data_IF_983530022033
#
_entry.id   IF_983530022033
#
_cell.length_a   1.000
_cell.length_b   1.000
_cell.length_c   1.000
_cell.angle_alpha   90.00
_cell.angle_beta   90.00
_cell.angle_gamma   90.00
#
_symmetry.space_group_name_H-M   'P 1'
#
loop_
_entity.id
_entity.type
_entity.pdbx_description
1 polymer ?
#
# COMPACT_ATOMS: atom_id res chain seq x y z
N UNK A 1 12.86 47.55 -26.32
CA UNK A 1 12.08 47.86 -25.78
C UNK A 1 12.53 46.61 -24.18
N UNK A 2 12.49 47.37 -23.26
CA UNK A 2 13.07 47.00 -21.82
C UNK A 2 11.96 46.39 -20.94
N UNK A 3 11.98 44.81 -20.81
CA UNK A 3 11.75 43.59 -19.87
C UNK A 3 11.35 44.75 -18.53
N UNK A 4 10.42 44.62 -18.28
CA UNK A 4 10.01 45.08 -16.91
C UNK A 4 10.53 44.03 -15.81
N UNK A 5 11.43 44.09 -15.05
CA UNK A 5 11.47 43.03 -13.55
C UNK A 5 9.99 43.13 -12.56
N UNK A 6 9.33 42.08 -11.89
CA UNK A 6 8.18 42.48 -10.76
C UNK A 6 9.37 42.53 -9.75
N UNK A 7 8.77 43.40 -9.04
CA UNK A 7 9.12 43.61 -7.62
C UNK A 7 9.34 42.79 -6.71
N UNK A 8 10.19 42.05 -5.75
CA UNK A 8 10.48 41.41 -5.32
C UNK A 8 10.20 42.21 -3.76
N UNK A 9 9.06 41.70 -3.30
CA UNK A 9 8.47 42.30 -1.70
C UNK A 9 9.59 41.42 -0.80
N UNK A 10 10.33 42.13 -0.22
CA UNK A 10 10.72 41.37 0.97
C UNK A 10 10.52 41.10 2.27
N UNK A 11 9.50 40.11 2.17
CA UNK A 11 8.97 39.21 3.54
C UNK A 11 9.61 40.04 4.81
N UNK A 12 9.15 40.65 5.75
CA UNK A 12 9.19 40.42 6.78
C UNK A 12 9.62 39.53 7.85
N UNK A 13 10.68 39.16 8.82
CA UNK A 13 10.70 38.26 9.39
C UNK A 13 9.78 37.58 10.41
N UNK A 14 9.28 36.53 10.64
CA UNK A 14 8.80 35.79 11.53
C UNK A 14 8.82 35.94 12.72
N UNK A 15 7.55 36.38 13.02
CA UNK A 15 7.14 36.67 14.70
C UNK A 15 7.32 35.14 15.37
N UNK A 16 8.00 35.13 16.58
CA UNK A 16 7.94 33.69 16.86
C UNK A 16 6.74 33.23 18.12
N UNK A 17 5.99 34.62 18.03
CA UNK A 17 4.37 34.56 18.64
C UNK A 17 3.13 34.13 18.68
N UNK A 18 3.45 33.58 16.97
CA UNK A 18 2.27 33.43 16.32
C UNK A 18 2.17 32.43 16.17
N UNK A 19 0.71 31.60 16.75
CA UNK A 19 0.39 30.18 16.85
C UNK A 19 0.22 29.98 15.25
N UNK A 20 1.01 28.64 15.13
CA UNK A 20 0.98 27.91 13.49
C UNK A 20 -0.14 27.52 13.09
N UNK A 21 -0.87 28.00 12.15
CA UNK A 21 -2.53 27.93 11.69
C UNK A 21 -2.20 26.21 12.09
N UNK A 22 -2.68 25.60 13.29
CA UNK A 22 -3.29 24.28 13.09
C UNK A 22 -3.35 23.36 11.31
N UNK A 23 -2.25 22.81 11.32
CA UNK A 23 -2.92 21.84 9.54
C UNK A 23 -4.12 20.85 10.03
N UNK A 24 -4.61 21.14 9.32
CA UNK A 24 -5.96 20.08 8.91
C UNK A 24 -5.87 18.69 9.52
N UNK A 25 -5.70 18.39 10.36
CA UNK A 25 -5.47 16.72 10.43
C UNK A 25 -6.49 16.00 9.29
N UNK A 26 -6.02 15.36 8.57
CA UNK A 26 -6.56 14.55 7.17
C UNK A 26 -7.85 13.44 7.55
N UNK A 27 -8.75 13.93 7.63
CA UNK A 27 -10.18 13.26 8.02
C UNK A 27 -10.99 12.86 7.11
N UNK A 28 -10.01 12.66 5.32
CA UNK A 28 -10.41 12.26 4.21
C UNK A 28 -10.06 10.32 3.74
N UNK A 29 -9.06 10.08 4.62
CA UNK A 29 -8.34 8.94 4.59
C UNK A 29 -9.07 7.56 4.72
N UNK A 30 -10.01 7.59 5.78
CA UNK A 30 -10.87 6.34 6.68
C UNK A 30 -11.79 5.92 5.57
N UNK A 31 -12.39 6.38 4.75
CA UNK A 31 -13.62 6.38 3.82
C UNK A 31 -13.51 4.96 3.58
N UNK A 32 -12.46 5.19 2.10
CA UNK A 32 -12.09 4.22 1.43
C UNK A 32 -11.29 2.65 1.59
N UNK A 33 -10.51 2.69 2.22
CA UNK A 33 -10.02 1.45 3.08
C UNK A 33 -11.01 0.87 4.22
N UNK A 34 -12.51 1.50 4.74
CA UNK A 34 -13.70 1.10 5.26
C UNK A 34 -14.15 0.11 4.61
N UNK A 35 -14.59 0.56 2.95
CA UNK A 35 -15.46 -0.38 2.10
C UNK A 35 -14.78 -1.07 2.11
N UNK A 36 -13.62 -1.74 1.60
CA UNK A 36 -13.07 -3.29 1.60
C UNK A 36 -12.65 -4.05 2.62
N UNK A 37 -13.39 -3.56 3.85
CA UNK A 37 -13.02 -4.15 5.39
C UNK A 37 -14.02 -4.70 5.61
N UNK A 38 -15.75 -3.82 5.54
CA UNK A 38 -16.86 -4.52 5.99
C UNK A 38 -16.98 -5.57 5.06
N UNK A 39 -18.03 -6.22 6.41
CA UNK A 39 -18.77 -7.37 5.41
C UNK A 39 -19.84 -7.02 4.45
N UNK A 40 -19.93 -7.76 3.29
CA UNK A 40 -21.16 -7.15 2.36
C UNK A 40 -22.56 -7.78 3.28
N UNK A 41 -23.47 -6.67 3.33
CA UNK A 41 -24.58 -7.08 4.06
C UNK A 41 -25.36 -8.33 3.07
N UNK A 42 -24.70 -7.87 1.50
CA UNK A 42 -25.60 -9.08 0.57
C UNK A 42 -24.59 -9.70 -0.03
N UNK A 43 -25.09 -11.43 0.30
CA UNK A 43 -23.95 -12.38 -0.48
C UNK A 43 -24.15 -12.64 -1.64
N UNK A 44 -24.28 -11.67 -2.77
CA UNK A 44 -24.85 -11.77 -4.02
C UNK A 44 -23.25 -11.55 -4.90
N UNK A 45 -22.18 -11.20 -4.27
CA UNK A 45 -20.88 -11.17 -4.82
C UNK A 45 -19.86 -12.45 -4.39
N UNK A 46 -19.16 -12.81 -4.72
CA UNK A 46 -18.50 -14.56 -4.36
C UNK A 46 -17.20 -14.31 -3.82
N UNK A 47 -17.13 -12.61 -4.02
CA UNK A 47 -15.85 -11.95 -2.86
C UNK A 47 -16.17 -11.71 -1.27
N UNK A 48 -16.20 -12.41 -0.32
CA UNK A 48 -16.20 -11.91 0.93
C UNK A 48 -15.37 -11.09 1.42
N UNK A 49 -15.64 -9.48 1.46
CA UNK A 49 -14.65 -8.56 1.95
C UNK A 49 -14.53 -8.51 3.35
N UNK A 50 -13.39 -8.48 4.17
CA UNK A 50 -13.21 -9.31 5.44
C UNK A 50 -11.80 -8.24 5.84
N UNK A 51 -11.84 -7.89 7.16
CA UNK A 51 -10.94 -6.66 8.08
C UNK A 51 -9.80 -7.93 7.92
N UNK A 52 -8.21 -6.63 7.54
CA UNK A 52 -6.87 -7.80 6.95
C UNK A 52 -6.27 -6.35 7.96
N UNK A 53 -5.20 -7.05 8.57
CA UNK A 53 -4.17 -6.27 9.21
C UNK A 53 -3.31 -5.91 8.46
N UNK A 54 -3.04 -3.91 9.22
CA UNK A 54 -2.88 -3.17 8.31
C UNK A 54 -1.43 -3.07 8.94
N UNK A 55 -0.66 -2.51 7.73
CA UNK A 55 0.86 -2.05 7.95
C UNK A 55 1.11 -1.19 9.24
N UNK A 56 2.25 -1.82 9.99
CA UNK A 56 2.67 -0.85 11.30
C UNK A 56 4.05 -0.19 10.67
N UNK A 57 3.90 0.80 11.17
CA UNK A 57 5.58 0.97 10.67
C UNK A 57 6.66 0.32 12.12
N UNK A 58 5.92 0.42 13.55
CA UNK A 58 6.44 -0.24 14.62
C UNK A 58 5.55 -1.75 15.35
N UNK A 59 5.27 -2.21 14.49
CA UNK A 59 4.91 -3.97 14.59
C UNK A 59 5.13 -4.10 15.67
N UNK A 60 4.04 -4.72 16.49
CA UNK A 60 3.97 -5.80 17.38
C UNK A 60 4.36 -6.87 17.09
N UNK A 61 5.64 -7.49 17.42
CA UNK A 61 6.06 -8.95 17.02
C UNK A 61 5.38 -9.82 18.37
N UNK A 62 4.79 -9.65 19.19
CA UNK A 62 3.72 -10.73 19.99
C UNK A 62 3.12 -12.09 19.80
N UNK A 63 3.26 -12.84 19.70
CA UNK A 63 2.22 -14.31 19.42
C UNK A 63 1.53 -14.10 19.22
N UNK A 64 0.15 -13.15 20.10
CA UNK A 64 -1.46 -12.85 19.41
C UNK A 64 -1.05 -11.96 18.39
N UNK A 65 -0.19 -11.30 17.99
CA UNK A 65 -0.39 -9.55 17.10
C UNK A 65 0.13 -10.49 15.36
N UNK A 66 0.78 -11.56 15.71
CA UNK A 66 1.65 -12.27 14.20
C UNK A 66 0.59 -12.83 13.35
N UNK A 67 0.41 -13.53 12.37
CA UNK A 67 -0.70 -14.16 11.68
C UNK A 67 0.42 -15.33 11.24
N UNK A 68 -0.17 -16.55 11.95
CA UNK A 68 0.40 -18.11 11.54
C UNK A 68 0.45 -18.16 10.29
N UNK A 69 1.36 -19.20 9.62
CA UNK A 69 1.87 -19.31 8.46
C UNK A 69 0.07 -19.80 7.57
N UNK A 70 -0.82 -20.51 8.00
CA UNK A 70 -2.13 -20.85 7.59
C UNK A 70 -2.45 -19.66 7.36
N UNK A 71 -2.74 -18.49 9.00
CA UNK A 71 -3.36 -17.70 7.99
C UNK A 71 -2.69 -16.61 7.47
N UNK A 72 -1.67 -16.19 6.84
CA UNK A 72 -1.34 -15.86 5.80
C UNK A 72 -1.40 -16.26 4.46
N UNK A 73 -1.41 -17.15 4.55
CA UNK A 73 -2.16 -18.06 3.19
C UNK A 73 -3.41 -17.76 2.54
N UNK A 74 -4.12 -18.21 3.67
CA UNK A 74 -5.59 -17.35 3.71
C UNK A 74 -5.55 -15.84 3.26
N UNK A 75 -4.92 -14.83 3.97
CA UNK A 75 -4.79 -13.65 3.79
C UNK A 75 -4.68 -13.40 2.70
N UNK A 76 -3.22 -13.84 1.69
CA UNK A 76 -2.59 -13.90 0.63
C UNK A 76 -4.17 -13.91 -0.44
N UNK A 77 -5.03 -15.53 -0.51
CA UNK A 77 -5.90 -16.03 -1.18
C UNK A 77 -7.23 -14.54 -1.13
N UNK A 78 -7.46 -14.48 0.06
CA UNK A 78 -8.36 -12.86 -0.11
C UNK A 78 -7.86 -12.06 -0.64
N UNK A 79 -6.46 -11.35 -0.48
CA UNK A 79 -6.09 -10.18 -0.97
C UNK A 79 -6.29 -10.35 -2.52
N UNK A 80 -5.77 -11.76 -3.19
CA UNK A 80 -5.92 -11.81 -4.67
C UNK A 80 -7.55 -11.81 -5.13
N UNK A 81 -8.31 -12.32 -4.04
CA UNK A 81 -9.42 -12.28 -4.58
C UNK A 81 -10.07 -10.91 -4.90
N UNK A 82 -9.43 -10.03 -3.81
CA UNK A 82 -9.95 -8.98 -4.19
C UNK A 82 -9.93 -7.91 -5.17
N UNK A 83 -8.66 -8.43 -6.05
CA UNK A 83 -8.40 -8.02 -7.74
C UNK A 83 -9.49 -7.72 -8.72
N UNK A 84 -10.45 -9.47 -8.76
CA UNK A 84 -11.22 -9.59 -9.33
C UNK A 84 -12.70 -8.80 -8.81
N UNK A 85 -13.07 -7.95 -7.91
CA UNK A 85 -14.04 -7.40 -7.11
C UNK A 85 -14.69 -6.40 -7.95
N UNK A 86 -15.90 -6.06 -7.88
CA UNK A 86 -16.57 -5.39 -8.92
C UNK A 86 -16.47 -4.35 -8.33
N UNK A 87 -16.88 -2.91 -9.02
CA UNK A 87 -17.26 -1.88 -8.58
C UNK A 87 -16.35 -0.83 -7.75
N UNK A 88 -14.90 -1.57 -7.46
CA UNK A 88 -13.44 -0.96 -7.01
C UNK A 88 -12.63 -0.49 -8.41
N UNK A 89 -12.41 0.71 -8.02
CA UNK A 89 -11.25 1.18 -8.95
C UNK A 89 -9.77 0.63 -8.53
N UNK A 90 -8.90 0.67 -9.28
CA UNK A 90 -7.52 -0.06 -9.46
C UNK A 90 -6.82 0.59 -8.24
N UNK A 91 -7.11 2.26 -8.11
CA UNK A 91 -6.35 3.25 -7.22
C UNK A 91 -6.89 2.78 -5.94
N UNK A 92 -8.02 2.97 -5.76
CA UNK A 92 -8.56 2.30 -4.40
C UNK A 92 -8.24 0.37 -3.74
N UNK A 93 -8.32 -0.14 -4.69
CA UNK A 93 -7.79 -1.94 -4.53
C UNK A 93 -6.21 -1.33 -4.45
N UNK A 94 -5.71 -0.54 -4.87
CA UNK A 94 -3.69 -0.27 -4.79
C UNK A 94 -3.36 0.18 -3.29
N UNK A 95 -4.36 0.95 -3.00
CA UNK A 95 -3.98 1.62 -1.48
C UNK A 95 -4.25 0.53 -0.33
N UNK A 96 -5.24 -0.05 -0.24
CA UNK A 96 -5.74 -1.10 0.32
C UNK A 96 -4.63 -2.12 0.05
N UNK A 97 -4.17 -2.74 -0.88
CA UNK A 97 -3.60 -4.30 -0.81
C UNK A 97 -2.27 -3.59 -0.92
N UNK A 98 -1.77 -2.68 -1.32
CA UNK A 98 -0.05 -2.71 -1.01
C UNK A 98 0.41 -2.29 0.43
N UNK A 99 -0.74 -1.99 0.98
CA UNK A 99 -0.78 -1.59 2.43
C UNK A 99 -0.53 -3.20 3.39
N UNK A 100 -1.62 -3.72 2.78
CA UNK A 100 -1.84 -5.50 3.60
C UNK A 100 -0.73 -6.17 2.80
N UNK A 101 0.07 -6.27 2.06
CA UNK A 101 0.92 -6.69 1.46
C UNK A 101 1.82 -6.48 2.44
N UNK A 102 2.87 -5.30 2.96
CA UNK A 102 3.73 -4.75 3.77
C UNK A 102 3.40 -5.44 4.98
N UNK A 103 1.96 -5.75 5.48
CA UNK A 103 1.91 -6.10 6.59
C UNK A 103 2.17 -7.76 6.68
N UNK A 104 1.78 -8.42 5.42
CA UNK A 104 2.20 -9.60 5.29
C UNK A 104 3.95 -9.77 5.26
N UNK A 105 4.19 -8.75 4.38
CA UNK A 105 5.61 -9.38 4.20
C UNK A 105 6.53 -8.72 5.78
N UNK A 106 5.89 -8.34 6.73
CA UNK A 106 6.66 -8.24 7.89
C UNK A 106 6.28 -9.13 8.51
N UNK A 107 5.12 -10.12 8.23
CA UNK A 107 4.57 -11.19 9.61
C UNK A 107 5.61 -12.44 9.01
N UNK A 108 5.60 -12.91 7.36
CA UNK A 108 6.77 -13.30 6.98
C UNK A 108 8.24 -12.92 7.43
N UNK A 109 9.11 -11.71 7.76
CA UNK A 109 10.00 -11.65 7.93
C UNK A 109 9.96 -11.84 9.10
N UNK A 110 9.11 -11.80 10.39
CA UNK A 110 9.21 -11.84 11.78
C UNK A 110 9.47 -13.42 12.00
N UNK A 111 8.61 -14.14 11.60
CA UNK A 111 8.19 -15.06 11.60
C UNK A 111 9.68 -16.34 10.93
N UNK A 112 10.90 -15.40 9.71
CA UNK A 112 11.37 -16.06 9.31
C UNK A 112 11.62 -17.42 8.60
N UNK A 113 10.11 -16.85 7.94
CA UNK A 113 9.51 -17.96 6.90
C UNK A 113 10.22 -18.18 5.49
N UNK A 114 10.54 -19.64 5.14
CA UNK A 114 11.88 -20.05 4.05
C UNK A 114 10.51 -21.24 3.37
N UNK A 115 9.69 -20.97 2.78
CA UNK A 115 8.49 -22.47 2.18
C UNK A 115 8.89 -22.29 0.72
N UNK A 116 8.49 -22.73 -0.09
CA UNK A 116 8.26 -22.87 -1.91
C UNK A 116 6.71 -21.71 -1.55
N UNK A 117 5.63 -22.21 -0.54
CA UNK A 117 4.40 -21.34 -0.57
C UNK A 117 4.99 -19.45 0.01
N UNK A 118 6.10 -19.60 0.51
CA UNK A 118 6.71 -17.93 0.95
C UNK A 118 6.97 -17.56 -0.43
N UNK A 119 7.24 -18.18 -1.27
CA UNK A 119 8.43 -18.20 -2.48
C UNK A 119 6.94 -17.40 -3.17
N UNK A 120 6.11 -17.85 -3.56
CA UNK A 120 5.18 -18.29 -4.38
C UNK A 120 3.94 -16.97 -3.92
N UNK A 121 3.70 -16.41 -2.32
CA UNK A 121 3.03 -15.50 -2.34
C UNK A 121 4.06 -14.27 -2.50
N UNK A 122 4.98 -14.30 -2.33
CA UNK A 122 6.13 -13.26 -2.57
C UNK A 122 6.07 -12.52 -4.23
N UNK A 123 5.95 -13.83 -5.02
CA UNK A 123 6.44 -13.46 -6.32
C UNK A 123 4.59 -12.91 -6.53
N UNK A 124 3.54 -13.54 -5.92
CA UNK A 124 2.24 -12.58 -6.39
C UNK A 124 2.49 -11.23 -6.03
N UNK A 125 2.99 -11.02 -4.46
CA UNK A 125 2.95 -9.64 -4.57
C UNK A 125 3.91 -8.48 -5.33
N UNK A 126 4.91 -9.18 -5.65
CA UNK A 126 6.00 -8.60 -7.11
C UNK A 126 4.84 -8.63 -8.26
N UNK A 127 4.45 -9.58 -8.72
CA UNK A 127 3.51 -9.41 -9.82
C UNK A 127 2.38 -7.82 -9.65
N UNK A 128 1.53 -8.10 -8.39
CA UNK A 128 1.10 -7.09 -8.21
C UNK A 128 1.45 -5.41 -8.65
N UNK A 129 3.11 -5.26 -7.69
CA UNK A 129 3.45 -4.20 -7.77
C UNK A 129 3.90 -3.84 -9.04
N UNK A 130 4.21 -4.43 -9.91
CA UNK A 130 4.69 -4.39 -11.27
C UNK A 130 3.48 -4.02 -12.07
N UNK A 131 2.36 -4.75 -12.04
CA UNK A 131 1.15 -4.61 -12.67
C UNK A 131 0.86 -3.17 -11.78
N UNK A 132 0.14 -2.93 -11.05
CA UNK A 132 0.01 -1.47 -10.19
C UNK A 132 0.82 -0.39 -10.79
N UNK A 133 2.01 -0.54 -11.12
CA UNK A 133 2.83 0.56 -12.04
C UNK A 133 2.93 1.04 -13.06
N UNK A 134 2.54 -0.05 -14.03
CA UNK A 134 2.07 0.19 -15.52
C UNK A 134 0.63 0.76 -15.63
N UNK A 135 0.28 -0.02 -14.77
CA UNK A 135 -1.41 0.72 -15.29
C UNK A 135 -1.47 1.96 -14.71
N UNK A 136 -1.02 2.45 -12.97
CA UNK A 136 -1.14 4.02 -12.41
C UNK A 136 -0.29 4.58 -12.73
N UNK A 137 0.69 4.56 -13.62
CA UNK A 137 1.18 5.75 -14.07
C UNK A 137 0.44 6.34 -14.74
N UNK A 138 0.02 5.09 -16.37
CA UNK A 138 -0.59 5.93 -17.57
C UNK A 138 -2.17 6.91 -17.23
N UNK A 139 -2.55 6.40 -16.13
CA UNK A 139 -3.96 7.12 -14.88
C UNK A 139 -3.13 8.53 -14.61
N UNK A 140 -2.35 8.48 -14.96
CA UNK A 140 -1.84 9.84 -13.42
C UNK A 140 -1.57 11.11 -14.00
N UNK A 141 -1.44 10.70 -15.20
CA UNK A 141 -1.32 12.27 -16.51
C UNK A 141 -2.54 13.10 -16.99
N UNK A 142 -3.66 12.06 -16.58
CA UNK A 142 -4.73 13.02 -17.10
C UNK A 142 -5.89 13.68 -16.10
N UNK A 143 -5.36 13.59 -14.96
CA UNK A 143 -6.35 14.19 -13.79
C UNK A 143 -6.30 15.73 -13.26
N UNK A 144 -7.03 16.65 -13.91
CA UNK A 144 -6.97 17.71 -13.30
C UNK A 144 -8.42 17.72 -12.55
N UNK A 145 -8.10 18.43 -11.19
CA UNK A 145 -9.29 18.69 -10.67
C UNK A 145 -9.84 17.84 -9.47
N UNK A 146 -9.52 16.69 -8.65
CA UNK A 146 -10.36 16.56 -7.76
C UNK A 146 -9.64 15.79 -6.45
N UNK A 147 -9.34 15.88 -5.30
CA UNK A 147 -8.68 15.75 -4.33
C UNK A 147 -8.16 14.27 -4.08
N UNK A 148 -7.74 13.55 -5.20
CA UNK A 148 -8.11 11.90 -5.58
C UNK A 148 -6.35 11.43 -6.03
N UNK A 149 -6.03 10.50 -4.45
CA UNK A 149 -4.33 10.35 -4.22
C UNK A 149 -3.52 10.21 -5.02
N UNK A 150 -2.38 10.53 -5.29
CA UNK A 150 -1.48 10.72 -6.52
C UNK A 150 -0.90 9.55 -6.28
N UNK A 151 -0.97 8.41 -7.26
CA UNK A 151 -0.03 7.13 -7.18
C UNK A 151 1.18 7.52 -7.02
N UNK A 152 2.00 7.26 -6.01
CA UNK A 152 3.53 7.49 -5.73
C UNK A 152 4.24 6.26 -6.44
N UNK A 153 4.62 6.40 -7.81
CA UNK A 153 5.21 5.75 -8.84
C UNK A 153 6.45 4.81 -7.97
N UNK A 154 7.35 5.45 -7.37
CA UNK A 154 8.61 5.80 -6.58
C UNK A 154 8.57 4.68 -5.34
N UNK A 155 7.52 4.93 -4.56
CA UNK A 155 7.21 4.41 -3.30
C UNK A 155 7.21 2.83 -3.92
N UNK A 156 5.91 2.31 -5.35
CA UNK A 156 5.63 1.55 -5.25
C UNK A 156 6.71 0.57 -5.40
N UNK A 157 7.90 1.48 -6.83
CA UNK A 157 8.86 0.62 -6.85
C UNK A 157 9.83 0.43 -5.73
N UNK A 158 9.76 1.14 -4.72
CA UNK A 158 10.40 0.48 -3.64
C UNK A 158 9.73 -0.91 -2.73
N UNK A 159 8.45 -0.93 -2.86
CA UNK A 159 7.77 -1.81 -2.49
C UNK A 159 8.23 -3.10 -3.23
N UNK A 160 7.81 -3.16 -4.64
CA UNK A 160 8.79 -4.25 -5.69
C UNK A 160 9.91 -4.28 -5.51
N UNK A 161 10.98 -3.42 -5.40
CA UNK A 161 12.17 -3.92 -4.78
C UNK A 161 12.18 -4.26 -3.76
N UNK A 162 12.08 -3.95 -2.65
CA UNK A 162 12.23 -5.12 -1.03
C UNK A 162 11.30 -6.19 -1.19
N UNK A 163 10.39 -6.61 -2.02
CA UNK A 163 9.75 -7.76 -2.21
C UNK A 163 10.61 -8.82 -3.40
N UNK A 164 11.64 -7.93 -4.22
CA UNK A 164 12.08 -8.91 -5.34
C UNK A 164 13.28 -9.90 -4.53
N UNK A 165 14.00 -8.51 -3.52
CA UNK A 165 15.55 -8.80 -2.77
C UNK A 165 14.87 -9.82 -1.59
N UNK A 166 13.71 -10.12 -0.80
CA UNK A 166 13.38 -10.97 -0.02
C UNK A 166 13.07 -12.46 -0.72
N UNK A 167 12.53 -12.27 -2.12
CA UNK A 167 12.51 -13.75 -2.82
C UNK A 167 13.63 -13.47 -3.46
N UNK A 168 14.52 -13.36 -3.82
CA UNK A 168 15.94 -13.81 -4.14
C UNK A 168 16.76 -14.21 -2.66
N UNK A 169 16.64 -13.65 -2.37
CA UNK A 169 17.64 -14.58 -0.83
C UNK A 169 16.97 -15.37 -0.26
N UNK A 170 15.39 -15.93 -0.55
CA UNK A 170 14.82 -17.23 0.02
C UNK A 170 14.92 -18.19 -1.30
N UNK A 171 15.47 -17.90 -2.83
CA UNK A 171 15.16 -18.53 -3.40
C UNK A 171 16.92 -19.30 -3.21
N UNK A 172 18.21 -18.60 -3.32
CA UNK A 172 19.01 -18.82 -3.00
C UNK A 172 19.41 -19.78 -1.84
N UNK A 173 18.64 -19.18 -0.84
CA UNK A 173 18.66 -20.52 0.51
C UNK A 173 18.15 -21.43 0.26
N UNK A 174 17.26 -21.56 -1.09
CA UNK A 174 16.74 -23.07 -1.25
C UNK A 174 17.61 -23.98 -1.95
N UNK A 175 18.54 -23.31 -3.11
CA UNK A 175 19.25 -23.56 -3.86
C UNK A 175 20.51 -24.49 -3.13
N UNK A 176 20.95 -23.86 -1.91
CA UNK A 176 22.22 -23.98 -1.60
C UNK A 176 22.28 -25.51 -0.23
N UNK A 177 20.90 -25.97 -0.51
CA UNK A 177 20.60 -26.88 0.89
C UNK A 177 19.88 -28.23 -0.27
#
# INVERSE_FOLDING_TARGET
MLCRSPDVTISEPADPSRPHPAFPCHGGIILELSSLEQPDASEHDGSKRLPVKAFSRTPDLSPGMVRTPMALGKTMIHLASLLDAPGTTLQSLYIFISDRYRAVRTDIQAQQLSSAETCFWLAQQARFHAWAQHELCEQSEGGVGNLVFVFDAYQNLQQLNNTLDMLSAMLQGLHTR
#
